data_IF_653815841509
#
_entry.id   IF_653815841509
#
_cell.length_a   1.000
_cell.length_b   1.000
_cell.length_c   1.000
_cell.angle_alpha   90.00
_cell.angle_beta   90.00
_cell.angle_gamma   90.00
#
_symmetry.space_group_name_H-M   'P 1'
#
loop_
_entity.id
_entity.type
_entity.pdbx_description
1 polymer ?
#
# COMPACT_ATOMS: atom_id res chain seq x y z
N UNK A 1 9.19 8.28 16.22
CA UNK A 1 10.23 8.06 15.05
C UNK A 1 9.56 8.23 13.76
N UNK A 2 9.50 9.40 12.81
CA UNK A 2 8.69 8.94 11.68
C UNK A 2 10.06 7.30 10.72
N UNK A 3 9.28 5.91 10.49
CA UNK A 3 9.91 5.33 9.90
C UNK A 3 10.62 6.00 8.53
N UNK A 4 11.78 5.70 8.26
CA UNK A 4 12.28 6.28 7.23
C UNK A 4 11.89 5.50 5.98
N UNK A 5 11.30 6.18 4.65
CA UNK A 5 10.97 5.51 3.48
C UNK A 5 12.06 4.89 3.00
N UNK A 6 11.64 3.46 3.49
CA UNK A 6 12.96 2.85 2.26
C UNK A 6 12.57 2.48 0.88
N UNK A 7 14.01 2.82 0.29
CA UNK A 7 13.74 2.87 -1.13
C UNK A 7 13.07 1.99 -1.97
N UNK A 8 12.51 0.52 -0.88
CA UNK A 8 11.97 -0.43 -1.77
C UNK A 8 10.82 -0.77 -1.20
N UNK A 9 10.34 1.04 -0.39
CA UNK A 9 8.61 0.79 -0.75
C UNK A 9 7.98 0.77 -1.77
N UNK A 10 7.29 -0.50 -1.89
CA UNK A 10 6.35 -0.75 -3.32
C UNK A 10 4.62 0.32 -2.89
N UNK A 11 4.43 1.29 -3.51
CA UNK A 11 3.52 2.23 -3.60
C UNK A 11 2.98 2.18 -4.37
N UNK A 12 1.02 2.52 -4.46
CA UNK A 12 0.20 2.64 -5.79
C UNK A 12 -0.55 3.84 -5.30
N UNK A 13 -0.25 4.76 -5.72
CA UNK A 13 -0.60 6.41 -5.80
C UNK A 13 -2.24 6.39 -6.39
N UNK A 14 -2.83 7.05 -5.69
CA UNK A 14 -4.28 7.61 -6.63
C UNK A 14 -5.02 9.03 -6.00
N UNK A 15 -5.90 9.74 -6.49
CA UNK A 15 -6.20 11.25 -6.21
C UNK A 15 -5.32 12.30 -6.10
N UNK A 16 -5.12 13.05 -7.36
CA UNK A 16 -4.02 13.74 -6.96
C UNK A 16 -5.04 15.25 -6.44
N UNK A 17 -6.35 15.22 -6.85
CA UNK A 17 -7.54 15.92 -6.92
C UNK A 17 -7.77 15.79 -5.01
N UNK A 18 -7.29 14.82 -4.58
CA UNK A 18 -7.46 15.13 -2.97
C UNK A 18 -6.32 16.45 -2.06
N UNK A 19 -5.38 16.38 -3.11
CA UNK A 19 -4.50 17.58 -2.03
C UNK A 19 -5.32 18.86 -2.11
N UNK A 20 -6.12 19.11 -3.18
CA UNK A 20 -7.15 20.87 -3.65
C UNK A 20 -8.30 20.77 -2.86
N UNK A 21 -8.90 19.79 -2.75
CA UNK A 21 -9.92 19.74 -1.75
C UNK A 21 -9.63 19.64 0.34
N UNK A 22 -8.39 19.09 0.08
CA UNK A 22 -8.15 18.92 1.72
C UNK A 22 -7.25 20.32 1.83
N UNK A 23 -6.90 20.76 0.93
CA UNK A 23 -6.24 22.32 0.96
C UNK A 23 -7.25 22.89 1.52
N UNK A 24 -8.53 23.18 0.71
CA UNK A 24 -9.35 24.23 0.91
C UNK A 24 -9.88 23.75 2.40
N UNK A 25 -10.55 22.95 2.44
CA UNK A 25 -10.63 21.99 3.92
C UNK A 25 -9.94 22.79 5.45
N UNK A 26 -8.89 22.76 5.04
CA UNK A 26 -7.83 23.07 5.89
C UNK A 26 -8.13 24.50 5.98
N UNK A 27 -7.94 25.21 4.80
CA UNK A 27 -8.12 26.90 4.94
C UNK A 27 -9.42 27.21 5.48
N UNK A 28 -10.47 26.51 5.42
CA UNK A 28 -11.31 27.22 5.59
C UNK A 28 -12.00 26.88 7.02
N UNK A 29 -10.65 26.17 7.66
CA UNK A 29 -11.13 25.72 9.57
C UNK A 29 -12.04 24.44 9.63
N UNK A 30 -12.55 24.03 8.69
CA UNK A 30 -13.82 23.09 8.52
C UNK A 30 -12.47 21.37 8.63
N UNK A 31 -12.14 21.28 10.05
CA UNK A 31 -11.54 20.13 10.77
C UNK A 31 -12.38 18.98 11.22
N UNK A 32 -13.48 18.77 10.97
CA UNK A 32 -14.38 17.50 10.96
C UNK A 32 -14.77 17.47 9.64
N UNK A 33 -14.95 18.35 8.16
CA UNK A 33 -14.97 17.62 7.43
C UNK A 33 -13.66 16.91 6.91
N UNK A 34 -12.29 18.03 7.29
CA UNK A 34 -11.27 17.03 6.60
C UNK A 34 -11.15 15.89 6.99
N UNK A 35 -11.82 15.47 8.38
CA UNK A 35 -11.75 14.40 8.58
C UNK A 35 -12.51 13.26 8.18
N UNK A 36 -13.55 13.21 8.33
CA UNK A 36 -14.78 12.50 7.18
C UNK A 36 -14.14 12.31 5.79
N UNK A 37 -13.92 13.59 5.24
CA UNK A 37 -13.15 12.99 3.63
C UNK A 37 -11.78 12.11 4.10
N UNK A 38 -10.84 12.60 4.93
CA UNK A 38 -9.61 11.31 5.18
C UNK A 38 -10.58 9.89 5.65
N UNK A 39 -11.60 9.71 6.10
CA UNK A 39 -11.78 8.62 6.28
C UNK A 39 -12.42 8.03 5.46
N UNK A 40 -13.39 8.66 5.01
CA UNK A 40 -13.93 8.05 3.78
C UNK A 40 -13.02 8.12 2.74
N UNK A 41 -11.96 8.32 2.41
CA UNK A 41 -10.92 7.97 1.19
C UNK A 41 -10.02 6.73 1.92
N UNK A 42 -9.51 6.49 2.96
CA UNK A 42 -8.93 5.16 3.84
C UNK A 42 -9.97 4.15 3.31
N UNK A 43 -11.22 4.09 3.97
CA UNK A 43 -12.60 3.44 3.55
C UNK A 43 -12.39 2.68 1.96
N UNK A 44 -12.31 3.79 0.83
CA UNK A 44 -11.74 4.03 -0.87
C UNK A 44 -11.06 2.78 -1.16
N UNK A 45 -9.68 2.94 0.10
CA UNK A 45 -8.26 2.40 -0.15
C UNK A 45 -8.61 0.82 0.38
N UNK A 46 -9.54 0.48 1.27
CA UNK A 46 -9.63 -1.01 1.68
C UNK A 46 -9.60 -1.96 0.71
N UNK A 47 -10.39 -2.19 -0.11
CA UNK A 47 -10.39 -3.63 -0.94
C UNK A 47 -9.39 -3.70 -1.78
N UNK A 48 -8.01 -2.54 -2.14
CA UNK A 48 -6.94 -3.28 -2.61
C UNK A 48 -6.02 -3.45 -1.41
N UNK A 49 -5.96 -2.67 -0.52
CA UNK A 49 -4.92 -3.01 0.83
C UNK A 49 -5.31 -4.76 1.04
N UNK A 50 -6.42 -4.89 1.36
CA UNK A 50 -7.34 -6.66 1.34
C UNK A 50 -6.93 -7.31 0.39
N UNK A 51 -6.76 -7.04 -0.88
CA UNK A 51 -6.61 -7.59 -1.96
C UNK A 51 -5.17 -8.32 -1.76
N UNK A 52 -4.25 -7.14 -1.32
CA UNK A 52 -2.69 -7.05 -1.89
C UNK A 52 -2.47 -8.14 -0.36
N UNK A 53 -3.36 -7.70 0.98
CA UNK A 53 -2.92 -8.81 2.08
C UNK A 53 -3.05 -10.24 1.72
N UNK A 54 -4.63 -10.73 1.16
CA UNK A 54 -4.56 -12.25 0.49
C UNK A 54 -3.40 -12.57 -0.48
N UNK A 55 -3.08 -11.53 -2.04
CA UNK A 55 -2.11 -12.05 -2.64
C UNK A 55 -0.53 -12.38 -1.84
N UNK A 56 -0.27 -11.85 -1.03
CA UNK A 56 1.00 -11.75 -0.50
C UNK A 56 0.71 -12.82 0.66
N UNK A 57 -0.54 -13.38 1.23
CA UNK A 57 -0.18 -14.99 2.03
C UNK A 57 -0.63 -16.24 0.33
N UNK A 58 -0.87 -15.93 -0.65
CA UNK A 58 -0.98 -16.81 -2.01
C UNK A 58 0.40 -16.98 -2.44
N UNK A 59 1.40 -16.02 -1.87
CA UNK A 59 2.48 -16.67 -2.62
C UNK A 59 2.98 -18.02 -2.60
N UNK A 60 3.68 -18.94 -3.31
CA UNK A 60 3.69 -19.99 -3.26
C UNK A 60 5.23 -20.45 -1.95
N UNK A 61 4.79 -21.31 -1.21
CA UNK A 61 5.88 -21.78 -0.44
C UNK A 61 6.66 -23.16 -0.77
N UNK A 62 7.76 -23.39 -0.78
CA UNK A 62 8.76 -24.77 -1.00
C UNK A 62 8.58 -25.55 -0.04
N UNK A 63 8.50 -26.50 0.71
CA UNK A 63 8.66 -27.16 1.24
C UNK A 63 7.88 -27.08 2.95
N UNK A 64 8.02 -27.95 3.60
CA UNK A 64 7.35 -28.54 4.50
C UNK A 64 7.01 -27.41 5.63
N UNK A 65 8.34 -26.36 6.08
CA UNK A 65 7.80 -25.37 7.01
C UNK A 65 7.90 -24.39 6.25
N UNK A 66 6.81 -23.45 6.63
CA UNK A 66 6.88 -21.85 6.66
C UNK A 66 7.03 -21.31 7.77
N UNK A 67 8.01 -20.28 7.60
CA UNK A 67 8.75 -19.42 8.79
C UNK A 67 8.06 -17.95 8.89
N UNK A 68 6.60 -18.00 8.25
CA UNK A 68 5.64 -16.57 8.75
C UNK A 68 6.20 -15.77 7.70
N UNK A 69 6.58 -15.60 6.91
CA UNK A 69 7.45 -14.52 5.85
C UNK A 69 6.31 -13.95 5.20
N UNK A 70 5.43 -14.73 4.68
CA UNK A 70 4.21 -13.94 3.85
C UNK A 70 3.11 -13.24 4.29
N UNK A 71 2.77 -14.14 6.03
CA UNK A 71 2.08 -13.52 6.79
C UNK A 71 2.68 -12.26 7.51
N UNK A 72 4.31 -12.09 7.35
CA UNK A 72 4.57 -10.98 7.72
C UNK A 72 4.78 -9.94 6.73
N UNK A 73 4.66 -10.26 5.81
CA UNK A 73 4.44 -9.52 4.12
C UNK A 73 3.03 -9.15 4.03
N UNK A 74 2.03 -9.83 4.53
CA UNK A 74 0.53 -9.25 4.35
C UNK A 74 0.99 -8.42 6.02
N UNK A 75 0.85 -8.56 6.65
CA UNK A 75 0.81 -7.59 8.29
C UNK A 75 1.53 -6.42 7.84
N UNK A 76 2.64 -5.87 6.86
CA UNK A 76 3.37 -4.50 6.44
C UNK A 76 2.34 -4.35 5.81
N UNK A 77 1.37 -4.43 4.39
CA UNK A 77 0.57 -4.04 3.67
C UNK A 77 -0.21 -2.74 4.59
N UNK A 78 -0.45 -1.40 4.48
CA UNK A 78 -1.06 -0.56 5.06
C UNK A 78 -1.33 0.54 4.08
N UNK A 79 -2.29 1.05 4.51
CA UNK A 79 -2.84 2.97 3.56
C UNK A 79 -1.94 4.02 4.49
N UNK A 80 -1.99 4.32 3.56
CA UNK A 80 -1.09 6.18 3.87
C UNK A 80 -1.85 7.08 3.28
N UNK A 81 -2.85 7.45 3.92
CA UNK A 81 -3.14 9.30 3.75
C UNK A 81 -2.63 9.90 4.26
N UNK A 82 -2.32 10.91 3.18
CA UNK A 82 -1.32 12.42 4.13
C UNK A 82 -2.51 13.58 3.54
N UNK A 83 -1.46 14.78 4.04
CA UNK A 83 -2.51 15.87 3.13
C UNK A 83 -2.27 16.34 1.36
N UNK A 84 -1.23 15.33 1.20
CA UNK A 84 -1.35 15.07 -0.42
C UNK A 84 -1.46 14.18 -1.72
N UNK A 85 -1.73 12.69 -0.29
CA UNK A 85 -1.83 11.75 -1.38
C UNK A 85 -2.50 10.64 -0.90
N UNK A 86 -2.36 9.56 -1.23
CA UNK A 86 -3.19 8.23 -0.42
C UNK A 86 -2.71 7.21 -1.23
N UNK A 87 -2.06 6.47 -0.49
CA UNK A 87 -1.07 5.45 -0.90
C UNK A 87 -1.41 3.98 -0.14
N UNK A 88 -1.42 3.19 -0.55
CA UNK A 88 -1.06 1.90 -0.63
C UNK A 88 0.10 1.19 -0.21
N UNK A 89 0.46 1.24 0.64
CA UNK A 89 2.34 0.61 1.25
C UNK A 89 2.27 -0.65 1.35
N UNK A 90 3.95 -1.01 1.28
CA UNK A 90 4.36 -2.10 2.06
C UNK A 90 5.58 -1.35 3.24
N UNK A 91 5.45 -2.61 4.56
CA UNK A 91 6.69 -2.12 5.10
C UNK A 91 7.04 -3.17 6.05
N UNK A 92 8.59 -3.21 6.01
CA UNK A 92 9.20 -4.38 6.43
C UNK A 92 10.33 -4.34 7.50
N UNK A 93 10.33 -5.06 8.50
CA UNK A 93 11.52 -4.52 9.31
C UNK A 93 13.03 -4.59 8.90
N UNK A 94 13.90 -3.99 9.04
CA UNK A 94 15.24 -3.81 8.87
C UNK A 94 16.04 -5.13 8.47
N UNK A 95 16.95 -5.36 7.45
CA UNK A 95 17.03 -6.59 6.79
C UNK A 95 15.86 -7.13 5.99
N UNK A 96 15.21 -7.10 5.55
CA UNK A 96 13.84 -7.65 4.86
C UNK A 96 12.87 -6.83 4.01
N UNK A 97 13.92 -5.63 3.71
CA UNK A 97 12.98 -4.20 3.04
C UNK A 97 12.55 -4.27 1.97
N UNK A 98 13.59 -5.41 1.35
CA UNK A 98 13.62 -5.90 -0.18
C UNK A 98 12.67 -7.08 -0.60
N UNK A 99 12.36 -7.49 0.24
CA UNK A 99 11.17 -8.65 0.16
C UNK A 99 10.11 -8.16 -0.60
N UNK A 100 9.23 -7.18 -0.64
CA UNK A 100 8.33 -6.92 -0.83
C UNK A 100 8.33 -6.51 -2.24
N UNK A 101 9.30 -5.94 -2.84
CA UNK A 101 9.22 -5.94 -4.19
C UNK A 101 10.15 -6.86 -4.89
N UNK A 102 11.02 -7.54 -4.49
CA UNK A 102 11.76 -8.71 -5.12
C UNK A 102 10.81 -9.72 -5.43
N UNK A 103 10.06 -10.43 -4.27
CA UNK A 103 8.55 -10.65 -5.26
C UNK A 103 8.05 -9.84 -5.88
N UNK A 104 7.78 -9.03 -5.91
CA UNK A 104 6.76 -8.49 -7.25
C UNK A 104 7.20 -8.42 -8.48
N UNK A 105 8.39 -8.28 -8.24
CA UNK A 105 9.43 -8.45 -9.93
C UNK A 105 9.32 -9.35 -10.66
N UNK A 106 9.24 -9.85 -11.61
CA UNK A 106 9.42 -11.13 -12.78
C UNK A 106 10.78 -11.66 -12.18
N UNK A 107 11.69 -10.48 -12.38
CA UNK A 107 12.86 -10.73 -11.84
C UNK A 107 13.40 -11.66 -10.52
N UNK A 108 12.55 -11.16 -9.63
CA UNK A 108 13.00 -11.82 -8.65
C UNK A 108 14.00 -11.10 -7.53
N UNK A 109 14.79 -11.98 -6.76
CA UNK A 109 15.59 -11.10 -6.01
C UNK A 109 16.40 -12.35 -5.71
N UNK A 110 17.82 -11.88 -5.59
CA UNK A 110 19.21 -13.11 -5.17
C UNK A 110 18.88 -12.63 -3.49
N UNK A 111 19.41 -13.80 -2.86
CA UNK A 111 19.53 -13.93 -1.15
C UNK A 111 20.76 -15.16 -1.24
N UNK A 112 21.16 -15.04 -0.18
CA UNK A 112 22.27 -16.08 0.63
C UNK A 112 21.28 -17.48 0.83
N UNK A 113 21.49 -18.31 1.01
CA UNK A 113 21.08 -19.82 1.46
C UNK A 113 21.13 -19.30 3.22
N UNK A 114 20.29 -19.34 4.56
CA UNK A 114 20.13 -18.99 5.40
C UNK A 114 21.33 -18.41 5.97
N UNK A 115 21.64 -17.09 4.97
CA UNK A 115 22.57 -16.51 5.80
C UNK A 115 24.38 -16.76 4.90
N UNK A 116 23.96 -17.58 4.15
CA UNK A 116 25.56 -18.25 3.97
C UNK A 116 26.04 -17.35 2.80
N UNK A 117 27.24 -16.34 2.62
CA UNK A 117 27.31 -15.59 1.44
C UNK A 117 28.17 -16.13 0.64
N UNK A 118 28.20 -17.02 0.53
CA UNK A 118 28.94 -18.13 -0.50
C UNK A 118 28.26 -19.18 -1.16
N UNK A 119 27.10 -19.27 -0.79
CA UNK A 119 25.83 -19.77 -1.37
C UNK A 119 24.73 -18.90 -1.60
N UNK A 120 24.85 -18.42 -2.87
CA UNK A 120 23.55 -17.63 -3.39
C UNK A 120 22.49 -18.50 -4.05
N UNK A 121 21.34 -17.99 -3.82
CA UNK A 121 19.94 -18.63 -4.94
C UNK A 121 19.21 -17.48 -5.21
N UNK A 122 18.69 -17.91 -6.72
CA UNK A 122 17.55 -16.41 -7.09
C UNK A 122 16.62 -17.44 -6.66
N UNK A 123 15.76 -16.35 -6.06
CA UNK A 123 14.03 -16.71 -5.82
C UNK A 123 13.03 -16.02 -6.86
N UNK A 124 12.27 -16.78 -7.77
CA UNK A 124 11.48 -16.06 -8.70
C UNK A 124 10.56 -15.19 -7.84
N UNK A 125 10.30 -14.11 -8.42
CA UNK A 125 9.30 -13.26 -8.08
C UNK A 125 8.00 -13.85 -8.55
N UNK A 126 6.66 -13.33 -8.13
CA UNK A 126 5.30 -13.41 -7.99
C UNK A 126 4.27 -12.25 -7.72
N UNK A 127 4.22 -11.64 -9.07
CA UNK A 127 3.40 -10.30 -8.81
C UNK A 127 2.32 -10.50 -8.10
N UNK A 128 2.08 -9.85 -6.97
CA UNK A 128 1.17 -9.81 -6.09
C UNK A 128 0.60 -8.59 -5.39
N UNK A 129 1.80 -7.43 -5.62
CA UNK A 129 1.02 -6.23 -5.31
C UNK A 129 0.70 -5.50 -5.92
N UNK A 130 1.38 -4.97 -6.96
CA UNK A 130 1.14 -3.82 -8.10
C UNK A 130 0.19 -4.59 -8.73
N UNK A 131 0.36 -4.80 -9.44
CA UNK A 131 -1.52 -5.91 -10.27
C UNK A 131 -2.29 -6.08 -9.61
N UNK A 132 -2.24 -6.80 -8.09
CA UNK A 132 -3.48 -7.09 -7.57
C UNK A 132 -4.08 -5.66 -7.22
N UNK A 133 -3.58 -4.73 -6.83
CA UNK A 133 -4.19 -3.33 -6.21
C UNK A 133 -4.65 -2.67 -7.98
N UNK A 134 -3.76 -2.66 -9.21
CA UNK A 134 -4.03 -2.18 -9.83
C UNK A 134 -5.98 -2.50 -10.59
N UNK A 135 -5.98 -3.85 -10.28
CA UNK A 135 -7.60 -4.53 -10.69
C UNK A 135 -8.04 -3.73 -9.66
N UNK A 136 -8.32 -2.96 -8.65
CA UNK A 136 -9.23 -3.01 -7.35
C UNK A 136 -9.13 -1.14 -7.99
N UNK A 137 -8.21 -0.17 -8.63
CA UNK A 137 -7.69 0.74 -8.38
C UNK A 137 -9.09 1.75 -9.24
N UNK A 138 -9.66 1.00 -10.08
CA UNK A 138 -10.96 2.04 -10.64
C UNK A 138 -11.72 2.41 -9.61
N UNK A 139 -12.24 1.43 -8.95
CA UNK A 139 -13.32 1.49 -8.00
C UNK A 139 -12.77 2.19 -6.75
N UNK A 140 -11.74 2.26 -6.47
CA UNK A 140 -11.09 3.00 -5.33
C UNK A 140 -11.06 4.29 -5.69
N UNK A 141 -10.40 4.97 -7.09
CA UNK A 141 -10.96 6.08 -7.35
C UNK A 141 -12.15 6.74 -7.89
N UNK A 142 -13.38 5.89 -8.08
CA UNK A 142 -14.93 6.26 -8.25
C UNK A 142 -15.06 6.33 -6.73
N UNK A 143 -15.22 5.25 -5.74
CA UNK A 143 -15.49 6.13 -4.34
C UNK A 143 -14.55 7.26 -3.73
N UNK A 144 -13.48 7.15 -3.59
CA UNK A 144 -12.81 8.59 -3.32
C UNK A 144 -13.73 10.53 -4.02
N UNK A 145 -13.99 9.97 -5.70
CA UNK A 145 -14.24 11.14 -6.04
C UNK A 145 -15.61 11.30 -5.89
N UNK A 146 -16.50 9.97 -5.30
CA UNK A 146 -17.80 10.72 -4.86
C UNK A 146 -17.73 11.19 -3.32
N UNK A 147 -16.87 10.66 -2.74
CA UNK A 147 -16.43 11.13 -0.75
C UNK A 147 -15.93 12.85 -1.26
N UNK A 148 -15.00 13.05 -2.16
CA UNK A 148 -14.84 14.75 -2.30
C UNK A 148 -16.13 15.29 -2.68
N UNK A 149 -16.60 14.27 -3.46
CA UNK A 149 -17.74 15.51 -4.23
C UNK A 149 -19.24 15.63 -3.02
N UNK A 150 -19.25 14.89 -2.48
CA UNK A 150 -20.54 14.35 -0.86
C UNK A 150 -19.66 15.58 -0.16
N UNK A 151 -18.60 16.10 0.64
CA UNK A 151 -17.95 17.17 1.21
C UNK A 151 -17.83 18.41 0.38
N UNK A 152 -17.44 18.42 -0.85
CA UNK A 152 -17.65 19.73 -1.72
C UNK A 152 -19.15 20.00 -1.77
N UNK A 153 -20.21 19.26 -1.75
CA UNK A 153 -21.11 19.87 -1.70
C UNK A 153 -22.09 20.31 0.19
N UNK A 154 -21.28 20.50 0.47
CA UNK A 154 -21.68 20.74 2.24
C UNK A 154 -20.72 21.91 2.59
N UNK A 155 -19.72 22.18 2.30
CA UNK A 155 -18.96 23.57 2.41
C UNK A 155 -19.66 24.72 1.31
N UNK A 156 -21.21 24.51 -0.12
CA UNK A 156 -21.50 24.94 -0.88
C UNK A 156 -22.54 25.64 -0.09
N UNK A 157 -23.01 24.71 0.72
CA UNK A 157 -24.02 25.37 1.71
C UNK A 157 -24.27 26.40 3.00
#
# INVERSE_FOLDING_TARGET
MAAERSQWEVAFQFGREWKDVNRRLRHAGEKDLARELRKAVREAAKPGRNAAKLAARAIPVKGPRSTGLRRRMARGVGIQADARRVRIVTRMPSGLEMLPRGFDTAKGWRHPVFGNRERWVTQPGHPWFRQTIAKTAPKAREEMKQAMDRVAARIAQ
#
